data_IF_461458216084
#
_entry.id   IF_461458216084
#
_cell.length_a   1.000
_cell.length_b   1.000
_cell.length_c   1.000
_cell.angle_alpha   90.00
_cell.angle_beta   90.00
_cell.angle_gamma   90.00
#
_symmetry.space_group_name_H-M   'P 1'
#
loop_
_entity.id
_entity.type
_entity.pdbx_description
1 polymer ?
#
# COMPACT_ATOMS: atom_id res chain seq x y z
N UNK A 1 3.06 13.29 -34.74
CA UNK A 1 2.25 12.13 -33.60
C UNK A 1 3.51 12.16 -32.42
N UNK A 2 5.23 11.86 -33.02
CA UNK A 2 6.46 11.96 -32.05
C UNK A 2 5.95 12.83 -31.30
N UNK A 3 6.06 14.36 -31.38
CA UNK A 3 5.93 15.44 -30.58
C UNK A 3 4.57 15.42 -29.89
N UNK A 4 3.50 14.81 -30.05
CA UNK A 4 2.62 14.33 -29.41
C UNK A 4 2.92 13.38 -28.16
N UNK A 5 3.14 12.23 -28.22
CA UNK A 5 3.88 11.04 -27.01
C UNK A 5 4.79 11.73 -26.05
N UNK A 6 5.71 12.52 -26.73
CA UNK A 6 6.77 13.17 -25.98
C UNK A 6 5.89 14.49 -25.06
N UNK A 7 5.41 15.04 -25.61
CA UNK A 7 4.11 15.71 -24.69
C UNK A 7 3.44 15.00 -23.84
N UNK A 8 2.59 14.11 -24.26
CA UNK A 8 2.24 13.25 -23.18
C UNK A 8 2.66 12.44 -22.33
N UNK A 9 4.13 12.14 -22.41
CA UNK A 9 5.12 11.28 -21.67
C UNK A 9 5.88 12.40 -20.60
N UNK A 10 5.47 13.93 -20.53
CA UNK A 10 6.33 14.69 -20.25
C UNK A 10 5.00 15.38 -19.10
N UNK A 11 3.53 15.25 -19.82
CA UNK A 11 2.46 15.70 -19.60
C UNK A 11 2.41 14.70 -18.11
N UNK A 12 2.75 13.42 -18.43
CA UNK A 12 2.16 12.09 -17.82
C UNK A 12 2.97 12.10 -16.71
N UNK A 13 4.28 12.12 -16.95
CA UNK A 13 5.22 12.54 -16.09
C UNK A 13 5.12 13.72 -14.79
N UNK A 14 4.76 14.98 -15.11
CA UNK A 14 4.63 15.75 -14.75
C UNK A 14 3.22 15.78 -13.40
N UNK A 15 1.98 14.70 -14.47
CA UNK A 15 1.04 14.52 -13.88
C UNK A 15 1.38 13.89 -12.97
N UNK A 16 1.65 12.41 -12.78
CA UNK A 16 2.74 11.35 -11.75
C UNK A 16 3.35 12.35 -10.42
N UNK A 17 4.40 13.22 -11.11
CA UNK A 17 5.02 14.02 -10.40
C UNK A 17 3.63 15.19 -9.15
N UNK A 18 2.73 15.71 -9.72
CA UNK A 18 1.70 16.43 -9.44
C UNK A 18 0.69 15.56 -8.55
N UNK A 19 0.69 13.98 -8.83
CA UNK A 19 -0.62 13.64 -8.52
C UNK A 19 0.37 12.85 -6.76
N UNK A 20 1.49 12.32 -7.04
CA UNK A 20 2.42 11.99 -6.19
C UNK A 20 2.96 13.13 -5.03
N UNK A 21 2.98 13.79 -5.81
CA UNK A 21 3.18 15.46 -4.29
C UNK A 21 2.53 16.04 -3.93
N UNK A 22 1.37 15.79 -3.95
CA UNK A 22 -0.02 16.93 -3.74
C UNK A 22 0.36 18.24 -4.29
N UNK A 23 1.43 18.43 -5.27
CA UNK A 23 1.62 20.02 -4.86
C UNK A 23 0.89 21.09 -5.49
N UNK A 24 0.52 21.82 -4.72
CA UNK A 24 0.02 23.50 -4.74
C UNK A 24 0.67 24.34 -3.90
N UNK A 25 1.08 24.56 -3.11
CA UNK A 25 1.49 25.41 -2.46
C UNK A 25 3.16 26.06 -1.24
N UNK A 26 4.20 25.60 -1.99
CA UNK A 26 5.41 26.72 -2.14
C UNK A 26 6.15 26.83 -2.66
N UNK A 27 6.35 27.99 -3.41
CA UNK A 27 7.11 27.97 -4.47
C UNK A 27 8.59 27.80 -4.49
N UNK A 28 8.78 28.36 -3.03
CA UNK A 28 10.22 28.33 -3.06
C UNK A 28 11.21 26.98 -2.70
N UNK A 29 10.34 25.95 -1.83
CA UNK A 29 10.39 24.63 -1.72
C UNK A 29 10.17 23.47 -2.73
N UNK A 30 9.33 24.22 -3.98
CA UNK A 30 9.10 23.65 -5.15
C UNK A 30 10.06 23.91 -6.07
N UNK A 31 10.51 25.27 -6.09
CA UNK A 31 11.97 25.37 -7.05
C UNK A 31 13.05 24.65 -6.76
N UNK A 32 13.41 24.15 -5.08
CA UNK A 32 14.85 23.88 -5.10
C UNK A 32 14.29 22.61 -5.37
N UNK A 33 13.39 21.88 -5.02
CA UNK A 33 13.17 20.26 -4.65
C UNK A 33 12.91 19.72 -6.07
N UNK A 34 12.35 20.59 -7.21
CA UNK A 34 12.18 21.00 -8.72
C UNK A 34 13.45 20.74 -9.18
N UNK A 35 13.84 21.69 -8.93
CA UNK A 35 15.42 21.65 -9.61
C UNK A 35 16.19 20.45 -9.47
N UNK A 36 16.35 20.11 -8.64
CA UNK A 36 17.73 19.13 -8.12
C UNK A 36 17.14 17.61 -8.37
N UNK A 37 15.42 17.52 -8.08
CA UNK A 37 14.54 16.19 -8.97
C UNK A 37 14.52 16.24 -10.30
N UNK A 38 14.73 17.69 -10.86
CA UNK A 38 14.43 17.56 -12.31
C UNK A 38 15.91 16.93 -13.01
N UNK A 39 16.84 16.62 -12.87
CA UNK A 39 17.95 15.80 -13.97
C UNK A 39 17.29 14.07 -13.47
N UNK A 40 16.59 14.16 -12.28
CA UNK A 40 16.25 12.17 -12.44
C UNK A 40 14.55 12.16 -12.99
N UNK A 41 13.75 13.40 -13.50
CA UNK A 41 12.60 13.30 -13.66
C UNK A 41 12.42 13.63 -14.75
N UNK A 42 12.80 14.77 -15.43
CA UNK A 42 13.05 14.67 -16.71
C UNK A 42 13.91 13.79 -17.08
N UNK A 43 13.74 13.32 -18.43
CA UNK A 43 13.74 12.27 -18.88
C UNK A 43 13.50 10.90 -18.72
N UNK A 44 13.81 10.37 -17.78
CA UNK A 44 13.56 9.10 -16.94
C UNK A 44 11.88 8.99 -17.42
N UNK A 45 10.54 9.38 -16.80
CA UNK A 45 9.28 8.68 -17.22
C UNK A 45 9.07 9.58 -18.30
N UNK A 46 9.53 10.61 -18.93
CA UNK A 46 9.47 11.08 -20.82
C UNK A 46 9.82 9.68 -21.71
N UNK A 47 11.29 9.27 -21.38
CA UNK A 47 11.59 8.33 -22.05
C UNK A 47 11.38 6.90 -21.67
N UNK A 48 10.32 6.84 -20.41
CA UNK A 48 9.72 5.58 -20.05
C UNK A 48 8.53 5.59 -20.12
N UNK A 49 7.57 6.83 -20.53
CA UNK A 49 6.52 7.23 -21.35
C UNK A 49 6.78 6.34 -22.90
N UNK A 50 7.56 7.50 -23.24
CA UNK A 50 7.77 7.47 -24.92
C UNK A 50 8.24 5.52 -25.58
N UNK A 51 9.03 5.43 -24.32
CA UNK A 51 9.50 3.74 -24.65
C UNK A 51 7.83 2.62 -24.71
N UNK A 52 7.37 3.22 -23.64
CA UNK A 52 5.57 2.34 -23.24
C UNK A 52 5.23 3.07 -24.53
N UNK A 53 4.98 4.02 -25.29
CA UNK A 53 3.96 4.37 -26.54
C UNK A 53 4.25 3.71 -27.48
N UNK A 54 5.54 3.80 -27.89
CA UNK A 54 6.69 3.38 -28.79
C UNK A 54 5.97 1.89 -28.69
N UNK A 55 5.84 0.76 -27.82
CA UNK A 55 5.87 -0.36 -27.43
C UNK A 55 3.90 -0.65 -27.65
N UNK A 56 2.99 0.42 -27.45
CA UNK A 56 2.06 -0.37 -27.45
C UNK A 56 1.13 0.30 -28.27
N UNK A 57 1.87 1.17 -29.41
CA UNK A 57 1.42 1.27 -30.68
C UNK A 57 2.01 -0.24 -31.64
N UNK A 58 1.20 -0.90 -32.13
CA UNK A 58 1.71 -1.97 -32.68
C UNK A 58 2.69 -1.78 -34.12
N UNK A 59 3.66 -0.59 -34.10
CA UNK A 59 4.32 -0.45 -35.66
C UNK A 59 5.39 0.76 -35.53
N UNK A 60 6.49 1.28 -34.55
CA UNK A 60 7.75 1.44 -34.74
C UNK A 60 8.69 0.17 -35.10
N UNK A 61 9.32 0.68 -36.42
CA UNK A 61 10.12 0.43 -36.79
C UNK A 61 11.65 -0.31 -35.25
N UNK A 62 11.84 -1.67 -35.46
CA UNK A 62 12.51 -2.24 -34.21
C UNK A 62 13.58 -1.89 -33.82
N UNK A 63 14.35 -0.76 -34.72
CA UNK A 63 15.44 -0.11 -34.21
C UNK A 63 15.00 1.31 -33.34
N UNK A 64 14.00 1.79 -33.76
CA UNK A 64 13.81 3.07 -32.72
C UNK A 64 13.26 2.20 -31.34
N UNK A 65 12.63 1.59 -31.05
CA UNK A 65 12.36 0.90 -29.80
C UNK A 65 13.73 0.39 -29.04
N UNK A 66 14.92 -0.23 -29.68
CA UNK A 66 16.25 -0.69 -29.05
C UNK A 66 16.96 0.53 -28.96
N UNK A 67 16.99 1.64 -29.93
CA UNK A 67 17.49 2.80 -29.67
C UNK A 67 17.22 3.73 -28.65
N UNK A 68 15.82 3.56 -28.04
CA UNK A 68 14.89 4.19 -26.71
C UNK A 68 15.75 3.18 -25.47
N UNK A 69 15.67 2.01 -26.02
CA UNK A 69 16.06 1.09 -24.29
C UNK A 69 17.85 1.29 -24.51
N UNK A 70 18.71 1.53 -25.31
CA UNK A 70 19.70 1.78 -25.57
C UNK A 70 20.03 3.12 -24.68
N UNK A 71 19.13 4.16 -25.13
CA UNK A 71 19.20 5.16 -24.18
C UNK A 71 18.69 5.21 -22.98
N UNK A 72 17.97 4.13 -22.62
CA UNK A 72 17.47 4.07 -21.08
C UNK A 72 18.47 3.72 -20.35
N UNK A 73 19.14 2.72 -21.08
CA UNK A 73 20.33 1.91 -20.31
C UNK A 73 21.47 2.70 -19.89
N UNK A 74 21.66 3.68 -21.15
CA UNK A 74 22.58 4.62 -21.15
C UNK A 74 22.34 5.75 -19.68
N UNK A 75 21.06 6.32 -19.53
CA UNK A 75 20.69 7.36 -18.52
C UNK A 75 20.86 6.29 -16.75
N UNK A 76 20.22 5.26 -17.22
CA UNK A 76 20.78 4.53 -16.05
C UNK A 76 21.44 4.06 -15.61
N UNK A 77 22.90 3.93 -16.86
CA UNK A 77 24.24 4.09 -16.33
C UNK A 77 24.95 4.54 -15.62
N UNK A 78 24.30 6.23 -16.29
CA UNK A 78 24.69 7.50 -15.93
C UNK A 78 24.24 7.96 -14.33
N UNK A 79 22.76 7.45 -14.14
CA UNK A 79 22.03 7.39 -12.58
C UNK A 79 22.98 6.35 -11.82
N UNK A 80 23.10 5.47 -11.87
CA UNK A 80 23.90 4.77 -11.39
C UNK A 80 25.32 4.94 -10.85
N UNK A 81 26.46 5.76 -11.45
CA UNK A 81 26.88 6.13 -11.72
C UNK A 81 27.49 7.28 -10.51
N UNK A 82 26.59 8.66 -11.02
CA UNK A 82 26.41 9.45 -9.65
C UNK A 82 26.00 8.78 -8.17
N UNK A 83 25.03 8.04 -8.90
CA UNK A 83 24.40 7.36 -6.99
C UNK A 83 25.31 6.91 -6.11
N UNK A 84 26.90 6.18 -7.56
CA UNK A 84 28.02 5.82 -6.88
C UNK A 84 28.99 6.50 -6.18
N UNK A 85 29.04 7.60 -6.85
CA UNK A 85 29.78 9.06 -6.12
C UNK A 85 29.13 9.20 -4.96
N UNK A 86 27.40 9.84 -4.92
CA UNK A 86 26.86 10.46 -3.75
C UNK A 86 26.68 9.39 -2.44
N UNK A 87 27.42 7.76 -2.76
CA UNK A 87 27.33 7.17 -1.71
C UNK A 87 28.58 7.13 -0.81
N UNK A 88 29.50 8.07 -0.99
CA UNK A 88 31.11 8.22 -0.28
C UNK A 88 30.97 7.80 1.09
N UNK A 89 29.67 8.00 2.03
CA UNK A 89 29.22 7.44 3.15
C UNK A 89 29.14 6.05 3.37
N UNK A 90 29.87 5.15 4.08
CA UNK A 90 29.95 3.48 4.26
C UNK A 90 28.83 2.90 4.78
N UNK A 91 27.71 4.02 4.94
CA UNK A 91 26.38 3.28 6.12
C UNK A 91 24.83 3.21 5.34
N UNK A 92 24.82 3.78 3.83
CA UNK A 92 23.68 4.22 2.97
C UNK A 92 22.92 3.09 2.43
N UNK A 93 22.42 2.21 3.03
CA UNK A 93 21.78 1.12 2.80
C UNK A 93 20.64 1.31 1.93
N UNK A 94 20.43 2.77 1.61
CA UNK A 94 18.78 3.23 1.35
C UNK A 94 19.62 3.41 -0.43
N UNK A 95 21.07 3.99 -0.77
CA UNK A 95 21.61 3.94 -2.19
C UNK A 95 22.10 2.75 -2.33
N UNK A 96 22.42 1.63 -1.65
CA UNK A 96 23.04 -0.08 -1.95
C UNK A 96 21.29 -0.62 -2.39
N UNK A 97 20.49 -0.01 -1.78
CA UNK A 97 18.86 -1.19 -2.53
C UNK A 97 18.22 -0.63 -3.56
N UNK A 98 18.94 1.13 -3.52
CA UNK A 98 18.36 1.83 -4.74
C UNK A 98 19.63 0.99 -6.07
N UNK A 99 20.29 1.25 -6.06
CA UNK A 99 21.49 0.92 -6.75
C UNK A 99 21.45 -0.82 -7.42
N UNK A 100 21.03 -1.53 -6.15
CA UNK A 100 20.72 -3.39 -6.89
C UNK A 100 19.28 -3.17 -7.48
N UNK A 101 18.77 -2.38 -7.12
CA UNK A 101 17.25 -2.37 -8.02
C UNK A 101 17.68 -1.75 -10.01
N UNK A 102 18.50 -0.45 -9.66
CA UNK A 102 18.99 0.08 -11.05
C UNK A 102 19.95 -1.11 -11.60
N UNK A 103 20.80 -2.16 -10.74
CA UNK A 103 21.49 -2.96 -12.13
C UNK A 103 20.51 -3.94 -12.76
N UNK A 104 19.42 -4.72 -11.79
CA UNK A 104 18.59 -5.66 -12.54
C UNK A 104 17.96 -4.86 -13.64
N UNK A 105 17.59 -4.15 -12.96
CA UNK A 105 16.75 -2.68 -14.40
C UNK A 105 17.53 -3.23 -15.55
N UNK A 106 18.87 -2.18 -15.11
CA UNK A 106 19.70 -2.76 -16.63
C UNK A 106 20.14 -4.01 -17.36
N UNK A 107 20.09 -4.82 -16.39
CA UNK A 107 20.84 -6.20 -16.49
C UNK A 107 19.23 -6.86 -17.80
N UNK A 108 18.26 -6.34 -17.15
CA UNK A 108 16.57 -6.93 -17.95
C UNK A 108 16.72 -5.83 -19.19
N UNK A 109 17.10 -4.98 -19.38
CA UNK A 109 17.12 -4.29 -20.70
C UNK A 109 17.84 -4.44 -21.40
N UNK A 110 19.22 -5.07 -21.03
CA UNK A 110 20.38 -5.57 -22.25
C UNK A 110 19.86 -7.37 -22.58
N UNK A 111 19.17 -8.18 -21.72
CA UNK A 111 18.43 -9.39 -22.16
C UNK A 111 16.99 -9.27 -23.20
N UNK A 112 16.10 -7.56 -22.98
CA UNK A 112 15.35 -7.30 -23.86
C UNK A 112 15.67 -7.11 -25.62
N UNK A 113 16.75 -6.53 -25.21
CA UNK A 113 17.54 -6.45 -26.52
C UNK A 113 18.21 -7.40 -26.96
N UNK A 114 18.10 -8.65 -26.93
CA UNK A 114 18.56 -10.16 -27.17
C UNK A 114 17.60 -10.94 -27.40
N UNK A 115 16.53 -10.50 -26.64
CA UNK A 115 14.98 -11.50 -26.93
C UNK A 115 14.43 -11.56 -28.30
N UNK A 116 13.58 -12.46 -28.51
CA UNK A 116 12.56 -12.67 -29.67
C UNK A 116 11.66 -11.65 -29.33
N UNK A 117 10.79 -11.38 -30.76
CA UNK A 117 10.05 -10.32 -30.69
C UNK A 117 8.35 -10.28 -29.55
N UNK A 118 8.48 -11.33 -29.11
CA UNK A 118 7.12 -11.53 -28.26
C UNK A 118 7.26 -11.74 -26.57
N UNK A 119 8.67 -12.45 -26.89
CA UNK A 119 9.47 -12.71 -25.13
C UNK A 119 9.86 -11.20 -24.93
N UNK A 120 10.30 -10.52 -25.60
CA UNK A 120 10.15 -8.71 -25.51
C UNK A 120 9.65 -7.71 -25.09
N UNK A 121 8.52 -7.77 -25.95
CA UNK A 121 7.53 -7.03 -25.55
C UNK A 121 6.48 -7.38 -23.60
N UNK A 122 6.57 -9.04 -23.43
CA UNK A 122 6.77 -9.08 -22.15
C UNK A 122 7.69 -8.79 -21.49
N UNK A 123 8.65 -9.01 -21.19
CA UNK A 123 10.03 -8.68 -20.36
C UNK A 123 9.88 -7.02 -20.29
N UNK A 124 9.39 -5.87 -21.67
CA UNK A 124 9.54 -4.72 -21.59
C UNK A 124 8.05 -4.22 -20.37
N UNK A 125 7.25 -4.92 -20.39
CA UNK A 125 6.03 -4.61 -19.67
C UNK A 125 6.54 -5.00 -18.39
N UNK A 126 6.88 -5.81 -18.14
CA UNK A 126 7.80 -6.05 -16.42
C UNK A 126 8.95 -5.11 -16.24
N UNK A 127 9.73 -4.60 -17.24
CA UNK A 127 10.68 -3.94 -16.67
C UNK A 127 9.93 -2.14 -16.71
N UNK A 128 9.17 -1.58 -17.22
CA UNK A 128 8.57 -0.43 -16.80
C UNK A 128 7.81 -0.90 -15.47
N UNK A 129 6.69 -1.99 -15.45
CA UNK A 129 5.97 -2.12 -14.15
C UNK A 129 6.78 -1.55 -12.86
N UNK A 130 8.23 -2.86 -12.95
CA UNK A 130 9.51 -2.27 -11.92
C UNK A 130 10.01 -1.43 -11.79
N UNK A 131 10.42 -0.11 -12.74
CA UNK A 131 10.79 0.88 -13.02
C UNK A 131 10.17 1.90 -12.74
N UNK A 132 8.40 1.67 -12.70
CA UNK A 132 7.57 2.41 -12.28
C UNK A 132 7.26 2.62 -10.65
N UNK A 133 7.08 1.23 -10.35
CA UNK A 133 7.80 0.78 -8.69
C UNK A 133 8.49 1.96 -7.94
N UNK A 134 9.89 1.41 -8.85
CA UNK A 134 11.35 1.91 -8.03
C UNK A 134 11.29 3.16 -8.04
N UNK A 135 10.62 3.79 -8.85
CA UNK A 135 10.55 5.68 -9.41
C UNK A 135 9.46 5.86 -8.05
N UNK A 136 8.64 5.24 -7.82
CA UNK A 136 7.48 5.71 -6.55
C UNK A 136 7.78 5.44 -5.05
N UNK A 137 8.71 3.95 -5.37
CA UNK A 137 9.50 4.30 -3.77
C UNK A 137 10.06 5.07 -3.64
N UNK A 138 11.18 5.45 -4.34
CA UNK A 138 12.26 6.37 -4.41
C UNK A 138 11.58 7.65 -3.92
N UNK A 139 10.23 8.69 -4.52
CA UNK A 139 9.64 9.62 -4.86
C UNK A 139 8.73 9.12 -2.94
N UNK A 140 7.76 8.65 -2.86
CA UNK A 140 7.56 8.25 -1.60
C UNK A 140 8.25 8.25 -0.37
N UNK A 141 9.34 7.82 -0.64
CA UNK A 141 10.44 7.80 0.41
C UNK A 141 11.44 9.05 0.58
N UNK A 142 11.77 9.66 -0.56
CA UNK A 142 12.27 11.64 -0.58
C UNK A 142 11.26 12.81 0.22
N UNK A 143 9.84 11.81 -0.41
CA UNK A 143 8.90 12.93 0.41
C UNK A 143 8.22 12.66 1.81
N UNK A 144 8.49 11.43 1.98
CA UNK A 144 8.35 10.39 3.35
C UNK A 144 9.77 11.18 4.77
N UNK A 145 10.59 11.48 4.03
CA UNK A 145 11.39 11.79 4.83
C UNK A 145 11.44 13.35 5.81
N UNK A 146 11.30 12.95 7.02
CA UNK A 146 11.06 14.49 7.75
C UNK A 146 11.95 15.78 7.07
N UNK A 147 12.84 15.52 6.63
CA UNK A 147 14.17 16.38 6.61
C UNK A 147 13.53 17.69 5.58
N UNK A 148 12.56 17.24 4.59
CA UNK A 148 12.32 17.63 3.59
C UNK A 148 10.78 18.83 3.43
N UNK A 149 10.28 18.70 4.40
CA UNK A 149 9.39 19.67 5.20
C UNK A 149 9.84 20.80 5.55
N UNK A 150 10.09 22.23 5.58
CA UNK A 150 10.13 22.91 6.48
C UNK A 150 8.66 23.15 7.44
N UNK A 151 7.51 23.18 6.26
CA UNK A 151 5.81 22.94 6.84
C UNK A 151 5.02 21.99 6.56
N UNK A 152 4.41 21.72 7.29
CA UNK A 152 3.02 21.00 6.71
C UNK A 152 2.53 21.26 5.23
N UNK A 153 2.21 19.87 4.79
CA UNK A 153 1.40 20.18 3.34
C UNK A 153 -0.26 20.79 3.71
N UNK A 154 0.28 20.15 4.74
CA UNK A 154 -1.87 20.46 5.14
C UNK A 154 -2.16 20.76 6.59
N UNK A 155 -3.50 20.99 6.72
CA UNK A 155 -3.99 21.06 8.43
C UNK A 155 -4.00 20.30 8.86
N UNK A 156 -3.31 20.17 10.34
CA UNK A 156 -3.57 18.83 11.05
C UNK A 156 -5.39 18.61 11.11
N UNK A 157 -5.50 17.36 11.69
CA UNK A 157 -7.08 16.95 12.22
C UNK A 157 -7.28 16.92 13.88
N UNK A 158 -6.30 17.06 14.59
CA UNK A 158 -6.12 17.27 15.83
C UNK A 158 -7.68 16.50 16.64
N UNK A 159 -8.59 17.64 16.87
CA UNK A 159 -10.24 17.58 17.62
C UNK A 159 -10.58 16.61 16.24
N UNK A 160 -10.87 16.92 15.44
CA UNK A 160 -11.62 16.54 14.20
C UNK A 160 -11.67 14.91 14.11
N UNK A 161 -10.63 14.60 14.39
CA UNK A 161 -10.23 13.23 14.32
C UNK A 161 -11.12 12.48 15.73
N UNK A 162 -12.19 12.00 15.97
CA UNK A 162 -12.92 11.03 16.36
C UNK A 162 -13.00 9.53 15.97
N UNK A 163 -11.93 8.91 15.97
CA UNK A 163 -11.86 7.49 15.96
C UNK A 163 -10.54 6.70 16.86
N UNK A 164 -11.18 6.03 17.21
CA UNK A 164 -10.25 5.03 18.08
C UNK A 164 -8.64 4.45 17.83
N UNK A 165 -8.39 5.02 16.35
CA UNK A 165 -7.04 4.51 15.60
C UNK A 165 -7.19 5.68 14.62
N UNK A 166 -5.72 5.99 14.26
CA UNK A 166 -4.78 6.40 13.16
C UNK A 166 -5.13 6.23 11.52
N UNK A 167 -6.01 4.63 11.45
CA UNK A 167 -6.47 4.54 10.82
C UNK A 167 -7.92 3.87 10.53
N UNK A 168 -8.94 4.17 9.91
CA UNK A 168 -9.84 3.39 9.53
C UNK A 168 -9.93 2.12 8.61
N UNK A 169 -10.89 1.36 8.97
CA UNK A 169 -10.67 -0.04 8.44
C UNK A 169 -10.88 0.06 7.30
N UNK A 170 -10.18 -0.72 6.07
CA UNK A 170 -10.70 -1.12 5.06
C UNK A 170 -11.43 -2.31 4.87
N UNK A 171 -12.26 -3.07 3.42
CA UNK A 171 -12.99 -3.94 3.47
C UNK A 171 -13.35 -4.59 2.25
N UNK A 172 -13.55 -5.45 1.52
CA UNK A 172 -13.36 -6.26 0.32
C UNK A 172 -14.53 -7.23 0.51
N UNK A 173 -15.33 -7.70 -0.41
CA UNK A 173 -15.83 -8.49 -0.65
C UNK A 173 -15.54 -9.38 -1.79
N UNK A 174 -15.17 -10.53 -1.66
CA UNK A 174 -14.71 -11.68 -2.13
C UNK A 174 -15.24 -12.90 -2.59
N UNK A 175 -15.30 -13.66 -4.20
CA UNK A 175 -15.99 -14.56 -4.67
C UNK A 175 -15.00 -15.55 -5.04
N UNK A 176 -15.25 -16.49 -4.50
CA UNK A 176 -14.27 -17.59 -4.83
C UNK A 176 -15.03 -18.86 -6.01
N UNK A 177 -14.76 -18.43 -7.24
CA UNK A 177 -15.16 -18.84 -8.38
C UNK A 177 -15.09 -20.90 -8.42
N UNK A 178 -16.29 -21.27 -8.93
CA UNK A 178 -16.17 -22.46 -8.60
C UNK A 178 -16.59 -23.24 -7.37
N UNK A 179 -16.39 -22.51 -6.28
CA UNK A 179 -16.94 -23.52 -4.83
C UNK A 179 -17.94 -23.66 -5.11
N UNK A 180 -19.41 -23.14 -5.65
CA UNK A 180 -20.44 -22.94 -5.31
C UNK A 180 -20.67 -21.72 -3.72
N UNK A 181 -20.03 -21.42 -3.30
CA UNK A 181 -20.07 -20.66 -1.91
C UNK A 181 -20.44 -19.53 -2.79
N UNK A 182 -21.41 -18.84 -1.61
CA UNK A 182 -22.16 -17.23 -1.99
C UNK A 182 -20.36 -16.48 -2.00
N UNK A 183 -20.75 -14.71 -2.24
CA UNK A 183 -19.75 -14.30 -1.65
C UNK A 183 -19.31 -13.88 -0.31
N UNK A 184 -18.16 -13.40 0.34
CA UNK A 184 -17.53 -13.36 1.89
C UNK A 184 -17.46 -11.65 1.90
N UNK A 185 -17.70 -11.28 2.76
CA UNK A 185 -17.02 -9.25 3.13
C UNK A 185 -15.90 -10.41 4.24
N UNK A 186 -14.83 -9.28 4.01
CA UNK A 186 -13.61 -9.59 4.69
C UNK A 186 -13.43 -8.06 4.92
N UNK A 187 -12.07 -7.90 5.71
CA UNK A 187 -11.93 -6.70 6.52
C UNK A 187 -10.74 -6.47 6.88
N UNK A 188 -9.35 -5.60 6.96
CA UNK A 188 -8.32 -5.06 7.62
C UNK A 188 -8.45 -3.76 8.24
N UNK A 189 -8.00 -4.05 9.21
CA UNK A 189 -7.68 -2.93 10.01
C UNK A 189 -6.57 -2.83 11.20
N UNK A 190 -5.57 -1.79 10.93
CA UNK A 190 -4.68 -1.00 11.84
C UNK A 190 -5.09 -0.56 13.19
N UNK A 191 -4.93 -1.48 13.95
CA UNK A 191 -5.36 -0.88 15.95
C UNK A 191 -4.74 -0.06 16.25
N UNK A 192 -3.22 0.64 15.75
CA UNK A 192 -2.75 1.01 16.39
C UNK A 192 -2.26 0.96 17.82
N UNK A 193 -0.86 0.50 17.70
CA UNK A 193 -0.65 0.03 19.03
C UNK A 193 -0.11 1.10 20.03
N UNK A 194 -0.48 0.73 21.32
CA UNK A 194 -0.10 2.10 22.38
C UNK A 194 1.43 2.14 22.36
N UNK A 195 2.09 1.47 21.89
CA UNK A 195 3.75 1.73 21.53
C UNK A 195 3.94 2.94 21.00
N UNK A 196 2.97 2.96 19.67
CA UNK A 196 3.30 3.88 18.80
C UNK A 196 2.37 5.40 18.87
N UNK A 197 2.04 5.05 19.56
CA UNK A 197 1.20 6.43 20.54
C UNK A 197 2.49 8.12 20.52
N UNK A 198 3.68 7.70 20.59
CA UNK A 198 4.31 8.42 20.66
C UNK A 198 4.57 9.24 19.57
N UNK A 199 4.00 8.91 18.00
CA UNK A 199 4.24 9.51 16.87
C UNK A 199 3.48 10.70 16.96
N UNK A 200 2.46 10.34 17.95
CA UNK A 200 0.89 10.93 17.89
C UNK A 200 1.33 12.12 18.67
N UNK A 201 1.88 12.07 19.98
CA UNK A 201 1.83 13.06 20.57
C UNK A 201 3.35 14.05 19.86
N UNK A 202 4.03 13.17 19.35
CA UNK A 202 5.32 14.44 18.83
C UNK A 202 4.88 15.02 17.20
N UNK A 203 3.08 15.11 17.28
CA UNK A 203 2.20 15.62 16.23
C UNK A 203 2.11 15.01 14.50
N UNK A 204 3.44 14.19 14.73
CA UNK A 204 3.75 14.34 13.32
C UNK A 204 3.16 14.24 12.29
N UNK A 205 1.75 13.06 12.75
CA UNK A 205 0.48 13.21 11.76
C UNK A 205 -0.85 13.87 11.90
N UNK A 206 -0.33 15.02 12.67
CA UNK A 206 -1.33 15.76 12.81
C UNK A 206 -2.84 15.80 13.54
N UNK A 207 -2.33 14.71 14.41
CA UNK A 207 -2.95 13.96 15.11
C UNK A 207 -3.36 14.12 17.00
N UNK A 208 -2.27 15.15 16.89
CA UNK A 208 -2.55 15.58 18.58
C UNK A 208 -3.60 16.27 19.01
N UNK A 209 -4.13 15.76 19.89
CA UNK A 209 -5.44 16.62 20.94
C UNK A 209 -6.68 15.46 19.92
N UNK A 210 -6.50 14.80 19.50
CA UNK A 210 -7.63 13.79 19.24
C UNK A 210 -7.86 12.81 20.11
N UNK A 211 -9.27 12.46 19.72
CA UNK A 211 -9.80 11.02 20.59
C UNK A 211 -9.37 10.08 21.63
N UNK A 212 -8.32 9.64 20.44
CA UNK A 212 -7.35 8.35 20.89
C UNK A 212 -6.21 8.72 21.63
N UNK A 213 -5.96 9.95 21.41
CA UNK A 213 -4.67 10.30 22.08
C UNK A 213 -5.57 10.74 23.60
N UNK A 214 -6.67 11.64 23.54
CA UNK A 214 -7.02 11.66 24.57
C UNK A 214 -7.13 10.56 26.26
N UNK A 215 -7.39 10.09 25.21
CA UNK A 215 -8.51 8.90 26.14
C UNK A 215 -7.58 7.88 26.35
N UNK A 216 -8.35 6.83 28.07
CA UNK A 216 -6.77 6.37 28.54
C UNK A 216 -6.96 5.03 27.89
N UNK A 217 -5.57 4.28 28.12
CA UNK A 217 -5.67 2.88 27.12
C UNK A 217 -6.93 1.90 27.08
N UNK A 218 -7.24 2.10 28.47
CA UNK A 218 -7.81 0.64 28.64
C UNK A 218 -9.29 1.30 28.15
N UNK A 219 -9.80 2.64 27.91
CA UNK A 219 -11.42 3.05 27.44
C UNK A 219 -11.03 2.83 26.07
N UNK A 220 -9.68 3.22 25.63
CA UNK A 220 -9.45 3.06 23.92
C UNK A 220 -9.30 1.87 23.26
N UNK A 221 -9.00 0.70 24.45
CA UNK A 221 -9.25 -0.57 24.10
C UNK A 221 -10.65 -0.96 24.14
N UNK A 222 -11.56 -0.72 24.97
CA UNK A 222 -12.69 -1.31 25.17
C UNK A 222 -13.77 -0.77 23.26
N UNK A 223 -13.49 1.23 23.46
CA UNK A 223 -13.68 1.23 22.16
C UNK A 223 -13.31 0.55 20.79
N UNK A 224 -12.02 0.08 20.38
CA UNK A 224 -11.55 -0.46 19.36
C UNK A 224 -12.57 -1.95 19.28
N UNK A 225 -12.47 -2.49 20.22
CA UNK A 225 -13.24 -3.74 20.72
C UNK A 225 -14.52 -3.92 20.49
N UNK A 226 -15.60 -2.80 20.80
CA UNK A 226 -16.81 -2.36 20.17
C UNK A 226 -16.89 -2.10 18.71
N UNK A 227 -15.76 -1.37 18.35
CA UNK A 227 -15.57 -1.31 16.86
C UNK A 227 -15.77 -2.56 16.51
N UNK A 228 -14.61 -3.24 16.55
CA UNK A 228 -14.25 -4.46 15.91
C UNK A 228 -15.49 -5.34 15.60
N UNK A 229 -16.89 -5.62 16.79
CA UNK A 229 -17.33 -6.30 17.02
C UNK A 229 -18.40 -5.91 16.00
N UNK A 230 -18.89 -4.13 16.04
CA UNK A 230 -19.55 -3.88 14.84
C UNK A 230 -19.28 -3.77 13.27
N UNK A 231 -18.34 -4.17 13.33
CA UNK A 231 -17.19 -4.60 11.90
C UNK A 231 -18.00 -6.20 11.49
N UNK A 232 -17.33 -6.73 12.77
CA UNK A 232 -17.50 -8.17 12.38
C UNK A 232 -19.32 -8.61 12.27
N UNK A 233 -20.15 -7.58 12.89
CA UNK A 233 -21.70 -7.85 12.95
C UNK A 233 -22.15 -7.17 12.54
N UNK A 234 -21.76 -6.31 11.04
CA UNK A 234 -22.27 -5.63 10.32
C UNK A 234 -23.85 -5.84 9.87
N UNK A 235 -24.73 -4.84 9.66
CA UNK A 235 -25.75 -5.78 9.48
C UNK A 235 -26.21 -6.46 8.56
N UNK A 236 -26.01 -5.97 6.74
CA UNK A 236 -26.20 -6.14 6.01
C UNK A 236 -24.93 -6.71 4.70
N UNK A 237 -23.43 -6.39 6.12
CA UNK A 237 -22.20 -6.77 4.96
C UNK A 237 -21.62 -7.04 6.82
N UNK A 238 -22.02 -8.34 6.85
CA UNK A 238 -21.15 -9.43 7.98
C UNK A 238 -19.84 -10.06 7.33
N UNK A 239 -18.49 -9.65 8.63
CA UNK A 239 -17.09 -10.01 8.07
C UNK A 239 -17.26 -11.33 8.46
N UNK A 240 -16.59 -12.20 7.26
CA UNK A 240 -16.34 -13.63 7.92
C UNK A 240 -15.17 -13.73 8.53
N UNK A 241 -14.22 -13.08 7.90
CA UNK A 241 -12.54 -12.74 8.57
C UNK A 241 -11.78 -11.31 8.66
N UNK A 242 -11.66 -10.99 9.87
CA UNK A 242 -11.08 -9.34 9.70
C UNK A 242 -9.78 -9.88 10.47
N UNK A 243 -8.78 -9.20 9.57
CA UNK A 243 -7.47 -9.07 9.88
C UNK A 243 -6.95 -7.85 10.88
N UNK A 244 -6.03 -8.23 11.40
CA UNK A 244 -6.00 -6.75 12.51
C UNK A 244 -4.06 -6.92 12.64
N UNK A 245 -4.25 -5.46 12.91
CA UNK A 245 -2.42 -4.98 12.96
C UNK A 245 -2.44 -4.53 14.13
N UNK A 246 -1.03 -4.16 14.51
CA UNK A 246 -0.47 -3.75 15.87
C UNK A 246 -1.42 -3.84 17.35
N UNK A 247 -1.59 -5.33 17.43
CA UNK A 247 -2.51 -5.57 18.24
C UNK A 247 -1.38 -5.58 19.71
N UNK A 248 -2.09 -5.13 20.76
CA UNK A 248 -1.35 -5.69 22.37
C UNK A 248 -1.96 -5.95 22.94
N UNK A 249 -1.08 -7.22 23.90
CA UNK A 249 -1.62 -8.03 24.46
C UNK A 249 -3.29 -7.57 26.00
N UNK A 250 -3.47 -6.53 26.38
CA UNK A 250 -4.56 -6.70 27.18
C UNK A 250 -5.59 -6.28 26.39
N UNK A 251 -5.62 -5.74 25.03
CA UNK A 251 -6.42 -5.09 24.21
C UNK A 251 -7.19 -6.43 23.78
N UNK A 252 -6.24 -7.59 23.25
CA UNK A 252 -6.26 -8.94 22.51
C UNK A 252 -7.02 -9.69 23.63
N UNK A 253 -6.42 -9.84 24.97
CA UNK A 253 -6.95 -10.25 25.86
C UNK A 253 -8.84 -9.85 26.45
N UNK A 254 -8.96 -8.89 26.17
CA UNK A 254 -10.28 -7.80 25.84
C UNK A 254 -10.87 -8.78 25.15
N UNK A 255 -10.92 -7.98 23.60
CA UNK A 255 -11.27 -8.79 22.30
C UNK A 255 -11.46 -10.09 22.67
N UNK A 256 -10.74 -11.37 22.50
CA UNK A 256 -10.66 -12.81 22.93
C UNK A 256 -11.70 -12.96 23.67
N UNK A 257 -12.05 -12.06 24.79
CA UNK A 257 -13.48 -12.53 26.06
C UNK A 257 -14.70 -12.12 25.83
N UNK A 258 -15.03 -10.82 24.71
CA UNK A 258 -16.05 -10.63 24.33
C UNK A 258 -16.46 -11.08 22.85
N UNK A 259 -15.67 -11.66 21.63
CA UNK A 259 -15.63 -12.62 20.81
C UNK A 259 -16.31 -14.22 21.29
N UNK A 260 -16.07 -14.55 22.04
CA UNK A 260 -16.59 -16.05 22.48
C UNK A 260 -17.93 -16.77 23.04
N UNK A 261 -18.32 -15.48 22.99
CA UNK A 261 -19.89 -15.14 23.15
C UNK A 261 -20.21 -15.49 22.01
N UNK A 262 -19.88 -14.80 20.75
CA UNK A 262 -20.15 -14.15 19.46
C UNK A 262 -20.40 -15.55 18.29
N UNK A 263 -19.78 -16.42 18.88
CA UNK A 263 -19.67 -17.62 17.74
C UNK A 263 -18.16 -17.09 16.67
N UNK A 264 -17.73 -16.26 17.17
CA UNK A 264 -16.51 -15.49 16.61
C UNK A 264 -14.86 -16.21 17.46
N UNK A 265 -14.08 -15.91 17.16
CA UNK A 265 -12.63 -16.63 17.47
C UNK A 265 -11.35 -15.99 16.94
N UNK A 266 -10.01 -15.97 17.53
CA UNK A 266 -9.37 -15.24 17.02
C UNK A 266 -7.97 -16.22 17.36
N UNK A 267 -6.90 -15.62 16.28
CA UNK A 267 -5.25 -16.13 15.82
C UNK A 267 -4.64 -15.26 15.98
N UNK A 268 -3.36 -15.56 16.54
CA UNK A 268 -2.53 -13.78 16.93
C UNK A 268 -1.23 -14.65 16.77
N UNK A 269 -0.35 -13.85 16.23
CA UNK A 269 1.43 -14.08 16.23
C UNK A 269 1.64 -13.85 17.38
N UNK A 270 2.34 -15.07 17.65
CA UNK A 270 3.63 -15.29 18.78
C UNK A 270 3.30 -15.62 19.98
N UNK A 271 3.35 -15.10 21.19
CA UNK A 271 3.10 -15.20 22.66
C UNK A 271 2.29 -14.40 22.82
N UNK A 272 1.66 -13.96 24.36
CA UNK A 272 0.48 -13.24 24.78
C UNK A 272 1.14 -11.73 25.01
N UNK A 273 2.94 -12.38 25.76
CA UNK A 273 3.85 -11.31 26.10
C UNK A 273 3.98 -10.50 25.19
N UNK A 274 4.03 -11.18 23.63
CA UNK A 274 4.65 -9.69 22.56
C UNK A 274 4.18 -8.88 22.79
N UNK A 275 4.54 -7.12 22.54
CA UNK A 275 4.35 -6.44 22.75
C UNK A 275 3.12 -5.72 21.27
N UNK A 276 3.78 -6.29 19.71
CA UNK A 276 3.15 -6.05 18.78
C UNK A 276 2.70 -7.20 18.11
N UNK A 277 1.58 -7.31 17.70
CA UNK A 277 0.76 -9.07 17.23
C UNK A 277 0.37 -8.59 16.12
N UNK A 278 0.23 -9.33 14.93
CA UNK A 278 -0.99 -9.93 13.86
C UNK A 278 -2.16 -10.59 14.72
N UNK A 279 -3.10 -10.43 14.65
CA UNK A 279 -4.48 -10.90 14.74
C UNK A 279 -5.05 -11.20 13.59
N UNK A 280 -5.70 -12.25 13.38
CA UNK A 280 -6.85 -13.02 12.32
C UNK A 280 -8.31 -13.36 13.46
N UNK A 281 -8.90 -12.60 13.58
CA UNK A 281 -10.24 -13.30 13.96
C UNK A 281 -11.37 -13.45 12.78
N UNK A 282 -12.01 -14.49 12.67
CA UNK A 282 -13.00 -15.17 12.03
C UNK A 282 -14.51 -15.94 12.50
N UNK A 283 -15.46 -15.55 12.25
CA UNK A 283 -16.59 -16.06 12.40
C UNK A 283 -16.94 -17.57 11.60
N UNK A 284 -17.22 -18.20 12.76
CA UNK A 284 -17.24 -19.92 12.23
C UNK A 284 -18.42 -20.47 11.86
N UNK A 285 -19.18 -19.54 11.77
CA UNK A 285 -20.46 -19.58 10.87
C UNK A 285 -20.12 -19.63 9.66
N UNK A 286 -18.74 -19.02 8.87
CA UNK A 286 -18.84 -18.98 7.17
C UNK A 286 -17.32 -19.95 7.12
N UNK A 287 -16.30 -19.46 7.78
CA UNK A 287 -15.52 -20.36 7.71
C UNK A 287 -15.05 -21.47 9.34
N UNK A 288 -13.90 -22.55 8.40
CA UNK A 288 -13.03 -23.38 9.67
C UNK A 288 -11.64 -23.26 9.57
N UNK A 289 -11.13 -22.78 10.25
CA UNK A 289 -9.51 -22.81 10.11
C UNK A 289 -9.38 -23.79 10.28
N UNK A 290 -8.59 -24.53 8.60
CA UNK A 290 -7.61 -25.41 8.88
C UNK A 290 -6.21 -25.86 9.56
N UNK A 291 -5.64 -24.38 8.94
CA UNK A 291 -3.90 -24.02 9.45
C UNK A 291 -3.71 -22.61 9.61
N UNK A 292 -2.72 -22.64 10.57
CA UNK A 292 -2.32 -21.56 10.97
C UNK A 292 -0.71 -21.91 11.51
N UNK A 293 -0.27 -20.52 10.74
CA UNK A 293 0.96 -20.23 10.63
C UNK A 293 1.88 -19.38 10.99
N UNK A 294 2.99 -18.99 11.09
CA UNK A 294 3.44 -17.38 10.93
C UNK A 294 5.00 -17.73 10.52
N UNK A 295 5.42 -17.07 9.40
CA UNK A 295 6.78 -16.96 8.79
C UNK A 295 7.39 -15.87 9.71
N UNK A 296 8.06 -16.77 10.72
CA UNK A 296 8.92 -15.80 11.50
C UNK A 296 10.08 -15.39 10.91
N UNK A 297 11.05 -13.84 11.46
CA UNK A 297 11.90 -13.64 11.23
C UNK A 297 11.83 -13.19 9.12
N UNK A 298 11.03 -12.79 8.86
CA UNK A 298 10.62 -12.87 7.36
C UNK A 298 10.60 -11.39 6.82
N UNK A 299 11.70 -10.59 7.24
CA UNK A 299 12.26 -8.87 7.43
C UNK A 299 13.88 -8.97 8.11
N UNK A 300 14.46 -9.15 7.19
CA UNK A 300 15.98 -8.78 7.56
C UNK A 300 15.95 -7.27 8.40
N UNK A 301 14.96 -6.00 8.25
CA UNK A 301 15.44 -5.22 8.72
C UNK A 301 14.16 -4.78 10.06
N UNK A 302 13.33 -5.84 10.09
CA UNK A 302 12.81 -6.15 11.56
C UNK A 302 12.62 -7.06 12.13
N UNK A 303 13.01 -7.97 12.78
CA UNK A 303 13.28 -9.39 12.87
C UNK A 303 12.10 -9.53 13.38
N UNK A 304 11.39 -8.80 14.46
CA UNK A 304 9.71 -8.71 15.09
C UNK A 304 8.40 -8.65 14.38
N UNK A 305 8.75 -8.21 13.42
CA UNK A 305 7.58 -8.37 12.61
C UNK A 305 7.75 -9.69 12.02
N UNK A 306 6.25 -10.41 11.09
CA UNK A 306 5.88 -11.56 11.42
C UNK A 306 4.56 -11.22 9.99
N UNK A 307 5.03 -12.64 9.32
CA UNK A 307 3.73 -12.72 8.30
C UNK A 307 2.56 -13.65 8.79
N UNK A 308 1.57 -13.83 9.57
CA UNK A 308 0.72 -14.95 9.38
C UNK A 308 -0.06 -15.12 8.46
N UNK A 309 -0.35 -16.28 8.59
CA UNK A 309 -1.13 -17.35 7.40
C UNK A 309 -1.95 -17.95 7.95
N UNK A 310 -3.33 -17.98 7.51
CA UNK A 310 -3.86 -19.17 7.99
C UNK A 310 -5.17 -19.39 6.78
N UNK A 311 -5.10 -20.90 6.56
CA UNK A 311 -5.47 -21.20 5.65
C UNK A 311 -7.55 -21.60 6.01
N UNK A 312 -8.37 -21.42 5.43
CA UNK A 312 -9.68 -21.55 6.15
C UNK A 312 -10.34 -22.62 4.90
N UNK A 313 -11.18 -23.63 5.11
CA UNK A 313 -12.28 -24.04 4.23
C UNK A 313 -13.60 -23.44 4.57
N UNK A 314 -14.31 -23.17 3.27
CA UNK A 314 -15.52 -22.45 3.65
C UNK A 314 -16.64 -23.42 3.86
N UNK A 315 -17.54 -22.69 4.75
CA UNK A 315 -18.64 -23.94 4.96
C UNK A 315 -19.64 -23.52 4.56
N UNK A 316 -20.32 -24.57 3.91
CA UNK A 316 -21.64 -25.11 3.14
C UNK A 316 -21.09 -24.94 1.93
N UNK A 317 -19.41 -25.58 1.41
CA UNK A 317 -19.44 -25.63 0.23
C UNK A 317 -19.34 -26.72 -0.47
N UNK A 318 -19.72 -27.13 -1.07
CA UNK A 318 -20.05 -28.95 -2.21
C UNK A 318 -18.78 -29.51 -1.88
N UNK A 319 -18.35 -30.85 -1.38
CA UNK A 319 -17.33 -31.72 -0.96
C UNK A 319 -16.57 -32.04 -2.54
N UNK A 320 -17.19 -31.62 -4.04
CA UNK A 320 -16.46 -31.61 -5.18
C UNK A 320 -15.51 -30.34 -5.29
N UNK A 321 -15.67 -29.28 -4.37
CA UNK A 321 -14.51 -28.29 -4.56
C UNK A 321 -14.02 -27.93 -3.37
N UNK A 322 -12.50 -28.28 -3.49
CA UNK A 322 -11.32 -27.89 -2.13
C UNK A 322 -11.59 -26.84 -1.53
N UNK A 323 -12.47 -26.05 -1.83
CA UNK A 323 -13.28 -25.15 -1.12
C UNK A 323 -12.34 -23.96 -0.07
N UNK A 324 -10.94 -23.93 0.12
CA UNK A 324 -10.13 -23.20 0.81
C UNK A 324 -9.66 -21.76 0.14
N UNK A 325 -9.36 -21.24 1.20
CA UNK A 325 -9.00 -19.72 1.09
C UNK A 325 -7.47 -19.91 2.02
N UNK A 326 -6.68 -19.34 1.34
CA UNK A 326 -5.38 -18.68 2.19
C UNK A 326 -5.77 -17.44 2.31
N UNK A 327 -5.86 -16.67 3.57
CA UNK A 327 -5.63 -15.45 4.21
C UNK A 327 -3.97 -14.59 4.16
N UNK A 328 -3.66 -13.88 3.90
CA UNK A 328 -1.99 -13.36 4.69
C UNK A 328 -2.26 -12.56 4.95
N UNK A 329 -1.91 -12.34 6.36
CA UNK A 329 -1.77 -10.70 6.70
C UNK A 329 -0.30 -10.26 7.28
N UNK A 330 0.03 -9.21 7.92
CA UNK A 330 1.14 -8.08 8.06
C UNK A 330 1.08 -7.04 8.01
N UNK A 331 2.08 -6.65 9.26
CA UNK A 331 1.77 -4.94 9.34
C UNK A 331 3.74 -4.91 8.69
N UNK A 332 3.76 -4.06 7.53
CA UNK A 332 5.19 -4.02 6.86
C UNK A 332 6.12 -3.38 7.60
N UNK A 333 7.35 -3.49 7.55
CA UNK A 333 7.74 -2.18 8.18
C UNK A 333 8.29 -1.22 7.16
N UNK A 334 7.62 -0.16 7.98
CA UNK A 334 7.73 1.47 7.31
C UNK A 334 8.47 2.53 6.73
N UNK A 335 10.20 1.66 6.88
CA UNK A 335 10.83 2.33 6.80
C UNK A 335 11.27 2.29 5.22
N UNK A 336 11.73 3.62 4.76
CA UNK A 336 11.57 3.70 3.49
C UNK A 336 12.99 2.88 3.05
N UNK A 337 13.42 2.23 1.94
CA UNK A 337 14.40 2.10 1.77
C UNK A 337 14.71 0.29 1.62
N UNK A 338 13.91 -0.23 3.11
CA UNK A 338 14.18 -1.21 3.55
C UNK A 338 14.38 -2.33 2.81
N UNK A 339 14.50 -3.92 3.15
CA UNK A 339 14.48 -5.00 1.89
C UNK A 339 12.91 -5.50 2.37
N UNK A 340 12.69 -4.58 3.15
CA UNK A 340 11.07 -5.46 3.45
C UNK A 340 9.83 -5.89 2.62
N UNK A 341 9.87 -5.11 1.26
CA UNK A 341 8.84 -4.99 0.49
C UNK A 341 8.92 -6.58 -0.35
N UNK A 342 10.80 -6.71 -0.47
CA UNK A 342 11.11 -7.18 -1.22
C UNK A 342 11.87 -9.10 -0.27
N UNK A 343 11.86 -8.50 1.27
CA UNK A 343 11.91 -9.93 1.74
C UNK A 343 10.39 -10.91 2.25
N UNK A 344 9.27 -9.60 2.05
CA UNK A 344 8.07 -9.85 2.35
C UNK A 344 7.64 -10.69 0.89
N UNK A 345 8.22 -10.33 -0.36
CA UNK A 345 7.57 -11.16 -1.46
C UNK A 345 8.19 -12.07 -2.00
N UNK A 346 9.18 -12.19 -2.01
CA UNK A 346 10.45 -13.18 -1.64
C UNK A 346 9.45 -14.46 -0.27
N UNK A 347 9.09 -14.36 0.64
CA UNK A 347 8.38 -14.96 1.72
C UNK A 347 6.85 -15.40 1.02
N UNK A 348 6.30 -14.24 0.73
CA UNK A 348 5.38 -14.49 0.26
C UNK A 348 5.25 -15.73 -0.92
N UNK A 349 6.32 -15.69 -1.91
CA UNK A 349 6.21 -16.22 -3.43
C UNK A 349 6.27 -17.89 -2.96
N UNK A 350 7.30 -17.61 -1.52
CA UNK A 350 7.96 -19.30 -0.99
C UNK A 350 6.41 -20.23 -0.37
N UNK A 351 5.93 -19.54 0.13
CA UNK A 351 4.82 -19.70 1.00
C UNK A 351 3.44 -20.61 -0.62
N UNK A 352 3.09 -19.58 -0.83
CA UNK A 352 2.40 -19.91 -2.48
C UNK A 352 2.99 -20.64 -3.20
N UNK A 353 3.91 -21.16 -3.59
CA UNK A 353 4.69 -22.16 -4.28
C UNK A 353 5.18 -23.75 -3.52
N UNK A 354 4.37 -23.22 -2.25
CA UNK A 354 4.84 -24.69 -1.36
C UNK A 354 3.55 -25.22 -1.45
N UNK A 355 2.42 -25.24 -2.06
CA UNK A 355 0.62 -25.82 -2.62
C UNK A 355 0.71 -25.31 -4.10
N UNK A 356 2.20 -25.49 -5.13
CA UNK A 356 2.12 -24.63 -6.47
C UNK A 356 0.48 -23.50 -6.65
N UNK A 357 0.60 -22.97 -6.13
CA UNK A 357 -0.51 -21.73 -5.96
C UNK A 357 -2.15 -22.63 -6.03
N UNK A 358 -2.42 -23.60 -5.45
CA UNK A 358 -3.74 -24.40 -5.72
C UNK A 358 -4.51 -24.01 -4.69
N UNK A 359 -4.32 -23.22 -3.43
CA UNK A 359 -4.90 -22.59 -2.39
C UNK A 359 -4.90 -21.03 -2.87
N UNK A 360 -6.60 -20.46 -3.48
CA UNK A 360 -6.70 -19.27 -3.30
C UNK A 360 -6.52 -18.49 -2.58
N UNK A 361 -5.37 -17.54 -2.96
CA UNK A 361 -5.01 -16.52 -1.29
C UNK A 361 -4.92 -15.20 -1.50
N UNK A 362 -5.60 -14.28 -0.24
CA UNK A 362 -5.63 -13.43 -0.14
C UNK A 362 -4.52 -12.36 0.72
N UNK A 363 -4.38 -11.55 0.38
CA UNK A 363 -3.38 -10.49 1.28
C UNK A 363 -3.99 -9.80 1.70
N UNK A 364 -4.17 -9.20 3.25
CA UNK A 364 -5.12 -8.15 3.87
C UNK A 364 -3.57 -7.62 4.53
N UNK A 365 -3.67 -6.25 4.82
CA UNK A 365 -3.04 -5.70 5.85
C UNK A 365 -2.54 -4.07 5.64
N UNK A 366 -1.84 -3.64 6.66
CA UNK A 366 -0.72 -2.12 6.50
C UNK A 366 0.17 -2.46 6.08
N UNK A 367 0.33 -1.90 4.58
CA UNK A 367 1.19 -2.47 4.47
C UNK A 367 2.73 -1.41 4.14
N UNK A 368 2.35 -0.55 4.49
CA UNK A 368 3.09 1.37 4.54
C UNK A 368 3.33 1.76 3.58
N UNK A 369 3.23 0.86 2.49
CA UNK A 369 3.65 1.62 1.16
C UNK A 369 2.22 1.50 0.24
N UNK A 370 2.09 2.60 -0.63
CA UNK A 370 1.10 2.63 -1.25
C UNK A 370 0.83 1.43 -2.92
N UNK A 371 -0.33 0.88 -2.87
CA UNK A 371 -0.23 -0.27 -4.00
C UNK A 371 0.47 0.50 -5.34
N UNK A 372 0.96 1.62 -5.29
CA UNK A 372 1.44 1.83 -7.12
C UNK A 372 2.78 1.20 -6.52
N UNK A 373 3.59 1.50 -5.62
CA UNK A 373 4.50 0.27 -5.21
C UNK A 373 4.11 -0.77 -5.10
N UNK A 374 3.83 -1.45 -3.93
CA UNK A 374 3.38 -2.76 -4.05
C UNK A 374 3.35 -3.62 -4.82
N UNK A 375 2.50 -3.49 -6.05
CA UNK A 375 2.18 -4.53 -7.22
C UNK A 375 3.23 -5.02 -8.00
N UNK A 376 3.72 -3.68 -8.27
CA UNK A 376 5.11 -4.22 -9.06
C UNK A 376 6.26 -5.10 -8.73
N UNK A 377 6.37 -4.63 -6.79
CA UNK A 377 7.34 -5.64 -6.37
C UNK A 377 6.88 -6.54 -5.85
N UNK A 378 5.50 -7.16 -6.14
CA UNK A 378 4.66 -8.51 -5.70
C UNK A 378 4.91 -9.43 -7.24
N UNK A 379 4.92 -8.59 -7.97
CA UNK A 379 4.76 -8.96 -9.55
C UNK A 379 6.26 -9.51 -9.52
N UNK A 380 7.69 -8.94 -9.54
CA UNK A 380 8.47 -8.53 -9.50
C UNK A 380 9.34 -9.46 -8.81
N UNK A 381 9.20 -9.37 -7.70
CA UNK A 381 10.07 -10.01 -6.75
C UNK A 381 9.57 -11.22 -6.18
N UNK A 382 8.61 -11.17 -5.78
CA UNK A 382 7.32 -12.35 -5.55
C UNK A 382 7.42 -13.41 -6.65
N UNK A 383 7.41 -12.88 -8.13
CA UNK A 383 7.13 -13.72 -9.43
C UNK A 383 5.60 -13.96 -9.52
N UNK A 384 4.64 -13.16 -8.72
CA UNK A 384 3.31 -13.47 -8.66
C UNK A 384 2.69 -12.69 -9.90
N UNK A 385 2.08 -13.84 -11.14
CA UNK A 385 1.35 -13.17 -11.73
C UNK A 385 0.16 -12.13 -11.62
N UNK A 386 -0.39 -12.90 -10.95
CA UNK A 386 -2.07 -12.37 -10.57
C UNK A 386 -1.78 -11.64 -9.45
N UNK A 387 -1.73 -10.24 -9.56
CA UNK A 387 -2.23 -9.58 -8.20
C UNK A 387 -3.01 -8.49 -8.25
N UNK A 388 -4.42 -8.62 -7.46
CA UNK A 388 -5.06 -7.85 -8.43
C UNK A 388 -6.29 -7.04 -6.44
N UNK A 389 -5.12 -6.26 -6.58
CA UNK A 389 -5.77 -5.05 -5.38
C UNK A 389 -7.36 -4.64 -5.42
N UNK A 390 -7.77 -4.84 -4.21
CA UNK A 390 -9.39 -3.90 -3.90
C UNK A 390 -9.07 -2.56 -3.93
N UNK A 391 -9.99 -2.01 -4.87
CA UNK A 391 -9.90 -0.51 -5.53
C UNK A 391 -10.62 0.20 -4.47
N UNK A 392 -9.76 0.05 -2.85
CA UNK A 392 -10.62 1.08 -1.66
C UNK A 392 -10.89 2.54 -2.01
N UNK A 393 -11.96 2.83 -1.75
CA UNK A 393 -12.01 4.27 -2.41
C UNK A 393 -11.79 5.55 -1.46
N UNK A 394 -10.78 4.95 -0.21
CA UNK A 394 -10.30 6.29 0.08
C UNK A 394 -9.10 6.63 0.90
N UNK A 395 -8.31 7.02 1.42
CA UNK A 395 -6.84 6.89 2.01
C UNK A 395 -7.57 6.38 3.63
N UNK A 396 -6.05 5.60 4.32
CA UNK A 396 -6.21 5.03 5.32
C UNK A 396 -5.48 5.49 6.27
N UNK A 397 -4.88 6.09 6.00
CA UNK A 397 -3.64 7.27 6.86
C UNK A 397 -3.05 8.39 6.26
N UNK A 398 -2.84 9.49 7.22
CA UNK A 398 -1.73 10.73 7.05
C UNK A 398 -0.06 10.23 7.25
N UNK A 399 0.81 10.61 5.96
CA UNK A 399 1.36 10.77 6.18
C UNK A 399 2.47 11.36 7.11
N UNK A 400 3.44 10.99 7.61
CA UNK A 400 4.27 11.49 8.74
C UNK A 400 4.98 12.38 8.12
N UNK A 401 4.73 13.98 8.45
CA UNK A 401 5.39 15.19 8.50
C UNK A 401 5.34 16.13 7.35
N UNK A 402 4.16 15.27 6.50
CA UNK A 402 4.57 16.42 5.22
C UNK A 402 1.97 16.37 4.96
N UNK A 403 1.92 15.88 6.04
CA UNK A 403 0.63 15.35 6.88
C UNK A 403 -0.85 15.36 5.42
N UNK A 404 -0.08 14.56 4.63
CA UNK A 404 -0.42 13.95 3.35
C UNK A 404 -1.55 12.89 3.50
N UNK A 405 -2.80 12.46 2.77
CA UNK A 405 -3.83 11.39 3.17
C UNK A 405 -2.72 10.46 2.19
N UNK A 406 -2.70 9.00 2.71
CA UNK A 406 -1.96 8.40 2.07
C UNK A 406 -3.10 6.60 2.18
N UNK A 407 -2.85 5.77 1.33
CA UNK A 407 -3.62 4.42 1.11
C UNK A 407 -2.49 3.66 0.95
N UNK A 408 -2.56 3.07 2.55
CA UNK A 408 -1.07 1.91 2.65
C UNK A 408 -2.13 0.67 3.33
N UNK A 409 -3.14 0.76 3.81
CA UNK A 409 -4.19 -0.45 4.12
C UNK A 409 -4.56 -0.93 2.76
N UNK A 410 -4.36 -2.35 2.88
CA UNK A 410 -5.01 -2.90 1.21
C UNK A 410 -5.43 -4.39 1.59
N UNK A 411 -6.36 -4.74 0.60
CA UNK A 411 -6.69 -6.44 0.22
C UNK A 411 -6.24 -6.45 -1.15
N UNK A 412 -5.99 -7.67 -1.85
CA UNK A 412 -5.61 -8.40 -2.92
C UNK A 412 -5.86 -9.74 -2.85
N UNK A 413 -6.07 -9.74 -3.85
CA UNK A 413 -6.20 -11.09 -4.47
C UNK A 413 -4.64 -11.92 -4.92
N UNK A 414 -4.11 -12.47 -4.83
CA UNK A 414 -2.80 -13.05 -5.26
C UNK A 414 -2.75 -14.34 -6.04
N UNK A 415 -4.41 -14.70 -6.86
CA UNK A 415 -4.62 -15.89 -7.55
C UNK A 415 -5.58 -14.98 -8.80
N UNK A 416 -5.87 -15.79 -9.58
CA UNK A 416 -6.39 -15.60 -11.15
C UNK A 416 -7.69 -15.19 -10.84
N UNK A 417 -7.89 -14.19 -11.61
CA UNK A 417 -9.34 -13.47 -11.37
C UNK A 417 -10.44 -14.13 -11.77
N UNK A 418 -10.21 -14.86 -12.33
CA UNK A 418 -11.19 -16.22 -12.56
C UNK A 418 -11.35 -16.88 -11.67
N UNK A 419 -10.68 -17.38 -10.70
CA UNK A 419 -10.66 -18.13 -9.61
C UNK A 419 -11.51 -17.70 -8.32
N UNK A 420 -10.39 -16.39 -8.27
CA UNK A 420 -10.80 -15.19 -6.56
C UNK A 420 -10.99 -13.76 -7.31
N UNK A 421 -12.30 -13.22 -7.24
CA UNK A 421 -12.74 -12.29 -7.35
C UNK A 421 -12.68 -11.66 -6.03
N UNK A 422 -11.98 -9.75 -6.16
CA UNK A 422 -12.02 -8.67 -5.15
C UNK A 422 -12.97 -7.69 -5.33
N UNK A 423 -13.70 -7.16 -4.86
CA UNK A 423 -14.01 -5.70 -4.89
C UNK A 423 -14.28 -4.93 -3.46
N UNK A 424 -13.56 -3.81 -3.64
CA UNK A 424 -13.45 -3.10 -2.58
C UNK A 424 -15.41 -2.91 -1.89
N UNK A 425 -15.30 -2.66 -0.19
CA UNK A 425 -16.67 -2.09 0.06
C UNK A 425 -16.43 -0.47 0.70
N UNK A 426 -17.65 0.22 0.04
CA UNK A 426 -17.73 1.61 0.81
C UNK A 426 -17.50 2.03 1.91
N UNK A 427 -16.82 2.75 2.59
CA UNK A 427 -16.75 3.03 4.41
C UNK A 427 -17.93 2.35 5.18
N UNK A 428 -19.03 2.87 4.66
CA UNK A 428 -20.41 2.84 5.73
C UNK A 428 -20.68 0.75 5.29
N UNK A 429 -19.98 0.38 4.09
CA UNK A 429 -20.52 -1.05 4.09
C UNK A 429 -19.46 -1.81 5.05
N UNK A 430 -18.25 -0.98 5.49
CA UNK A 430 -17.15 -1.69 6.52
C UNK A 430 -17.53 -1.55 7.84
N UNK A 431 -18.04 -0.08 7.92
CA UNK A 431 -18.50 -0.18 9.24
C UNK A 431 -19.31 1.27 9.26
N UNK A 432 -20.85 1.02 9.48
CA UNK A 432 -22.20 2.01 9.43
C UNK A 432 -21.26 3.56 10.33
N UNK A 433 -21.33 4.48 9.66
CA UNK A 433 -21.24 5.66 10.37
C UNK A 433 -19.66 5.94 9.64
N UNK A 434 -18.75 5.10 8.96
CA UNK A 434 -17.42 5.57 9.21
C UNK A 434 -17.00 6.65 8.15
N UNK A 435 -18.23 7.10 7.29
CA UNK A 435 -17.85 7.72 6.05
C UNK A 435 -17.21 9.20 6.23
N UNK A 436 -17.64 9.83 7.79
CA UNK A 436 -17.46 11.19 8.13
C UNK A 436 -15.95 11.00 8.13
N UNK A 437 -14.97 9.64 8.60
CA UNK A 437 -13.77 9.88 9.21
C UNK A 437 -13.41 9.92 7.73
N UNK A 438 -13.80 9.05 6.67
CA UNK A 438 -12.66 9.26 5.88
C UNK A 438 -12.99 9.99 4.68
N UNK A 439 -14.31 10.99 4.75
CA UNK A 439 -14.62 12.45 4.15
C UNK A 439 -13.12 13.21 4.49
N UNK A 440 -13.42 13.31 5.90
CA UNK A 440 -12.03 13.84 6.98
C UNK A 440 -10.47 13.83 6.23
N UNK A 441 -10.19 12.73 6.08
CA UNK A 441 -9.27 12.17 5.18
C UNK A 441 -9.35 13.03 3.67
N UNK A 442 -9.91 12.57 3.52
CA UNK A 442 -10.43 12.91 1.37
C UNK A 442 -10.64 14.43 1.22
N UNK A 443 -11.30 15.25 1.76
CA UNK A 443 -10.88 17.00 1.29
C UNK A 443 -9.49 17.44 1.89
N UNK A 444 -8.74 16.74 2.98
CA UNK A 444 -7.41 16.72 2.39
C UNK A 444 -6.70 17.04 1.38
N UNK A 445 -7.33 16.12 0.86
CA UNK A 445 -6.68 15.54 -0.79
C UNK A 445 -7.19 16.78 -1.54
N UNK A 446 -8.62 17.02 -1.92
CA UNK A 446 -9.09 17.74 -2.51
C UNK A 446 -9.08 19.31 -2.46
N UNK A 447 -8.73 19.43 -1.24
CA UNK A 447 -8.24 21.21 -1.29
C UNK A 447 -6.59 21.51 -1.81
N UNK A 448 -5.94 20.54 -1.73
CA UNK A 448 -4.40 20.49 -2.25
C UNK A 448 -4.81 20.45 -3.96
N UNK A 449 -5.95 20.04 -4.39
CA UNK A 449 -5.99 19.66 -6.24
C UNK A 449 -6.61 21.36 -6.96
N UNK A 450 -7.32 22.14 -6.23
CA UNK A 450 -7.91 23.48 -5.77
C UNK A 450 -7.05 24.52 -5.90
N UNK A 451 -5.85 24.60 -5.93
CA UNK A 451 -4.79 25.32 -6.43
C UNK A 451 -4.98 25.83 -7.90
N UNK A 452 -5.44 26.52 -8.38
CA UNK A 452 -5.62 27.20 -9.83
C UNK A 452 -4.38 28.29 -9.78
N UNK A 453 -3.57 28.09 -11.08
CA UNK A 453 -2.60 29.00 -11.74
C UNK A 453 -3.10 30.25 -12.13
N UNK A 454 -3.56 31.38 -11.73
CA UNK A 454 -3.98 32.41 -12.22
C UNK A 454 -2.96 33.34 -11.76
N UNK A 455 -2.05 33.91 -12.75
CA UNK A 455 -1.18 35.43 -13.03
C UNK A 455 0.21 34.97 -11.75
N UNK A 456 0.98 33.88 -12.20
CA UNK A 456 2.10 33.20 -10.96
C UNK A 456 2.03 33.27 -9.66
N UNK A 457 0.64 34.30 -9.11
CA UNK A 457 0.45 33.75 -7.47
C UNK A 457 -0.26 32.94 -7.12
N UNK A 458 0.07 31.81 -6.71
CA UNK A 458 -0.58 30.69 -6.01
C UNK A 458 -1.44 31.05 -5.12
N UNK A 459 -3.10 31.14 -5.39
CA UNK A 459 -3.72 31.43 -3.94
C UNK A 459 -3.84 30.09 -3.69
N UNK A 460 -3.76 29.97 -2.19
CA UNK A 460 -4.27 28.68 -1.27
C UNK A 460 -5.99 29.14 -0.85
N UNK A 461 -6.74 28.93 -1.83
CA UNK A 461 -8.17 28.82 -1.75
C UNK A 461 -8.31 27.98 -0.42
N UNK A 462 -8.58 28.79 1.10
CA UNK A 462 -9.21 28.27 2.35
C UNK A 462 -10.60 28.06 1.91
N UNK A 463 -11.24 26.75 1.05
CA UNK A 463 -12.75 26.41 1.81
C UNK A 463 -12.78 26.53 3.20
N UNK A 464 -12.99 27.33 3.55
CA UNK A 464 -13.65 27.32 4.94
C UNK A 464 -14.89 26.17 5.18
N UNK A 465 -14.98 24.77 5.31
CA UNK A 465 -16.15 23.99 5.63
C UNK A 465 -17.16 24.75 5.94
N UNK A 466 -17.97 24.57 5.20
CA UNK A 466 -19.85 24.94 5.24
C UNK A 466 -20.18 24.21 6.54
N UNK A 467 -20.54 24.85 7.06
CA UNK A 467 -21.25 24.06 8.59
C UNK A 467 -22.64 22.89 7.92
N UNK A 468 -22.32 21.44 8.48
CA UNK A 468 -23.35 20.55 8.32
C UNK A 468 -24.73 21.73 7.97
N UNK A 469 -25.47 21.64 7.05
CA UNK A 469 -27.06 21.81 6.98
C UNK A 469 -27.67 21.05 7.60
N UNK A 470 -28.26 21.13 9.27
CA UNK A 470 -29.02 20.46 9.88
C UNK A 470 -30.44 20.29 9.00
#
# INVERSE_FOLDING_TARGET
>A
MQRAAAHDGEFLAEKLVKQLLGLGSNPRVDAALVRDLRPFLQGLPVHLAETAALIETRQPPQESARESLSQLSEDLQSLQAKLGEAAKAPEDAEAAAARSCLEELQSRLEAISEASDDDALAMLTEAKELLEGSASLMLVNRMGSFEHFESSLSEPLHELWDFASDHPPVGARIVLKGSGFGALNVASFNVLNMHYMKYIDNDWQGLKGSKMQQSPAEQRAEELVSVILRILHHPSHPKAVLCLQECWSEFLNLLEAKLGAQGCRIRCTGDRSQKNQEAIVYNSAYVELVDFHCLQEPYSSDLKKVIAVACFKLQGGGEASNGQLRIVTTHLPGTPYSPACRDFSDALSSEIKADCGKIPTLLMGDLNFPLEVLRPLLKHFGRLRDVHFAAIPYPTNVSQASLIPKRIDCIASLSPSDVLEVAALGADEVLHGLQPQVDLLRFRSAALLSVSAHDGVVYVIRVKPTSPMC
#
